data_IF_766448348373
#
_entry.id   IF_766448348373
#
_cell.length_a   1.000
_cell.length_b   1.000
_cell.length_c   1.000
_cell.angle_alpha   90.00
_cell.angle_beta   90.00
_cell.angle_gamma   90.00
#
_symmetry.space_group_name_H-M   'P 1'
#
loop_
_entity.id
_entity.type
_entity.pdbx_description
1 polymer ?
#
# COMPACT_ATOMS: atom_id res chain seq x y z
N UNK A 1 -15.99 -0.54 6.72
CA UNK A 1 -15.54 -1.80 7.30
C UNK A 1 -14.11 -2.39 7.46
N UNK A 2 -14.05 -3.34 8.58
CA UNK A 2 -12.63 -3.76 8.92
C UNK A 2 -12.57 -5.25 8.93
N UNK A 3 -11.41 -5.49 8.02
CA UNK A 3 -11.58 -7.04 7.90
C UNK A 3 -11.69 -7.82 9.33
N UNK A 4 -12.09 -9.05 9.28
CA UNK A 4 -12.70 -9.87 10.75
C UNK A 4 -11.19 -10.92 10.96
N UNK A 5 -9.83 -10.50 9.72
CA UNK A 5 -8.79 -11.17 10.33
C UNK A 5 -7.20 -10.61 9.09
N UNK A 6 -6.24 -10.61 9.89
CA UNK A 6 -5.65 -10.23 8.76
C UNK A 6 -5.14 -11.89 8.07
N UNK A 7 -4.80 -11.69 6.48
CA UNK A 7 -4.60 -12.81 5.77
C UNK A 7 -3.14 -13.08 5.98
N UNK A 8 -2.72 -14.05 6.65
CA UNK A 8 -0.96 -15.09 6.33
C UNK A 8 -1.34 -15.97 5.82
N UNK A 9 -0.58 -16.08 4.80
CA UNK A 9 -0.55 -16.95 3.45
C UNK A 9 0.11 -18.43 4.77
N UNK A 10 -1.03 -19.52 4.92
CA UNK A 10 -0.13 -20.42 5.53
C UNK A 10 -0.79 -20.73 6.91
N UNK A 11 -1.06 -19.66 7.44
CA UNK A 11 -1.43 -18.98 9.15
C UNK A 11 -2.90 -18.78 8.91
N UNK A 12 -3.83 -18.53 8.26
CA UNK A 12 -4.69 -17.24 8.54
C UNK A 12 -5.25 -18.48 7.18
N UNK A 13 -7.13 -17.80 6.94
CA UNK A 13 -7.47 -18.67 5.67
C UNK A 13 -7.52 -17.15 5.08
N UNK A 14 -8.00 -17.23 3.55
CA UNK A 14 -8.32 -16.52 2.92
C UNK A 14 -9.59 -15.39 2.99
N UNK A 15 -9.97 -14.43 2.77
CA UNK A 15 -11.50 -13.75 2.80
C UNK A 15 -12.17 -14.35 1.93
N UNK A 16 -13.10 -14.47 2.18
CA UNK A 16 -14.14 -14.92 0.65
C UNK A 16 -13.82 -14.01 -0.23
N UNK A 17 -14.10 -15.02 -2.03
CA UNK A 17 -13.87 -13.73 -2.98
C UNK A 17 -14.82 -12.81 -3.41
N UNK A 18 -14.63 -11.74 -3.57
CA UNK A 18 -15.28 -10.67 -4.02
C UNK A 18 -15.39 -10.12 -2.39
N UNK A 19 -15.12 -9.81 -1.47
CA UNK A 19 -14.88 -9.49 0.48
C UNK A 19 -14.23 -8.32 0.31
N UNK A 20 -13.65 -7.49 -0.80
CA UNK A 20 -13.16 -6.09 -1.29
C UNK A 20 -13.61 -5.58 -2.20
N UNK A 21 -14.58 -5.88 -3.02
CA UNK A 21 -14.84 -5.44 -4.47
C UNK A 21 -15.58 -4.02 -4.62
N UNK A 22 -16.73 -3.74 -3.17
CA UNK A 22 -17.00 -2.76 -3.14
C UNK A 22 -16.23 -1.76 -2.95
N UNK A 23 -14.72 -1.96 -2.27
CA UNK A 23 -13.54 -0.66 -1.87
C UNK A 23 -13.02 -0.90 -2.93
N UNK A 24 -12.41 -1.70 -3.66
CA UNK A 24 -11.95 -1.73 -5.11
C UNK A 24 -12.57 -0.93 -5.91
N UNK A 25 -13.46 -1.09 -6.22
CA UNK A 25 -14.65 -0.43 -7.13
C UNK A 25 -14.86 1.06 -6.63
N UNK A 26 -14.44 1.38 -5.63
CA UNK A 26 -14.85 2.66 -5.37
C UNK A 26 -13.28 3.67 -5.93
N UNK A 27 -12.35 2.83 -7.07
CA UNK A 27 -11.33 3.37 -8.33
C UNK A 27 -12.08 2.94 -9.47
N UNK A 28 -11.85 4.02 -10.25
CA UNK A 28 -12.41 4.09 -11.83
C UNK A 28 -11.54 4.32 -12.88
N UNK A 29 -10.86 3.80 -14.13
CA UNK A 29 -10.34 3.73 -14.92
C UNK A 29 -10.71 5.51 -15.29
N UNK A 30 -9.38 6.50 -15.75
CA UNK A 30 -9.50 7.84 -16.28
C UNK A 30 -9.81 8.88 -14.92
N UNK A 31 -9.96 8.40 -13.09
CA UNK A 31 -10.05 8.91 -12.60
C UNK A 31 -8.78 9.98 -11.88
N UNK A 32 -8.92 11.32 -11.70
CA UNK A 32 -7.63 12.22 -11.57
C UNK A 32 -7.62 11.79 -10.42
N UNK A 33 -6.01 12.54 -10.16
CA UNK A 33 -5.53 12.46 -8.93
C UNK A 33 -5.95 12.60 -7.81
N UNK A 34 -7.01 13.51 -7.53
CA UNK A 34 -7.03 14.23 -6.39
C UNK A 34 -8.39 12.99 -6.19
N UNK A 35 -9.00 12.81 -6.73
CA UNK A 35 -9.98 11.67 -6.53
C UNK A 35 -9.61 10.40 -6.15
N UNK A 36 -8.74 9.96 -7.03
CA UNK A 36 -7.72 8.93 -6.08
C UNK A 36 -7.48 9.02 -4.89
N UNK A 37 -6.71 10.04 -4.72
CA UNK A 37 -6.36 10.63 -3.07
C UNK A 37 -7.43 10.16 -2.29
N UNK A 38 -8.60 10.72 -2.81
CA UNK A 38 -10.07 10.51 -1.72
C UNK A 38 -10.93 9.25 -1.99
N UNK A 39 -10.47 8.13 -2.24
CA UNK A 39 -10.95 7.03 -3.00
C UNK A 39 -10.77 6.61 -1.61
N UNK A 40 -12.18 5.31 -1.52
CA UNK A 40 -12.18 4.35 -0.20
C UNK A 40 -10.89 3.48 -0.61
N UNK A 41 -10.29 2.95 -1.43
CA UNK A 41 -9.43 2.16 -2.21
C UNK A 41 -8.01 2.30 -1.65
N UNK A 42 -7.96 4.21 -1.59
CA UNK A 42 -6.57 4.60 -0.71
C UNK A 42 -6.85 4.68 0.57
N UNK A 43 -7.69 5.33 1.16
CA UNK A 43 -8.09 5.82 2.46
C UNK A 43 -7.68 4.75 3.61
N UNK A 44 -8.63 3.46 3.51
CA UNK A 44 -8.93 1.88 3.72
C UNK A 44 -7.51 1.35 3.48
N UNK A 45 -7.11 1.62 2.47
CA UNK A 45 -5.69 1.18 2.23
C UNK A 45 -4.86 1.48 3.31
N UNK A 46 -4.36 2.99 3.53
CA UNK A 46 -3.57 3.85 4.49
C UNK A 46 -4.09 3.09 5.70
N UNK A 47 -4.92 3.37 6.12
CA UNK A 47 -5.59 2.89 7.76
C UNK A 47 -5.22 1.25 8.12
N UNK A 48 -5.78 0.05 6.96
CA UNK A 48 -5.06 -1.03 6.90
C UNK A 48 -3.76 -1.43 6.83
N UNK A 49 -2.87 -0.91 6.21
CA UNK A 49 -1.85 -0.99 6.34
C UNK A 49 -0.54 -0.27 8.06
N UNK A 50 -1.64 0.44 8.75
CA UNK A 50 -1.39 1.39 9.94
C UNK A 50 -1.96 0.16 11.00
N UNK A 51 -2.82 -0.35 10.92
CA UNK A 51 -3.53 -1.46 11.66
C UNK A 51 -3.30 -3.15 11.27
N UNK A 52 -2.34 -3.19 10.73
CA UNK A 52 -1.44 -4.62 10.04
C UNK A 52 -1.86 -5.11 9.30
N UNK A 53 -3.54 -5.15 8.62
CA UNK A 53 -3.98 -5.65 7.89
C UNK A 53 -3.20 -5.82 6.12
N UNK A 54 -1.96 -6.17 6.36
CA UNK A 54 -0.99 -6.09 5.11
C UNK A 54 -1.35 -6.73 4.02
N UNK A 55 -1.77 -7.78 3.94
CA UNK A 55 -2.39 -8.71 2.83
C UNK A 55 -4.29 -7.71 2.35
N UNK A 56 -3.96 -7.59 3.13
CA UNK A 56 -5.39 -6.76 2.66
C UNK A 56 -5.44 -5.24 2.28
N UNK A 57 -4.46 -4.51 2.61
CA UNK A 57 -3.77 -3.19 2.12
C UNK A 57 -3.62 -3.13 0.92
N UNK A 58 -2.90 -4.46 0.57
CA UNK A 58 -1.97 -4.66 -0.64
C UNK A 58 -3.33 -4.53 -1.83
N UNK A 59 -4.39 -5.68 -1.08
CA UNK A 59 -5.52 -6.10 -2.32
C UNK A 59 -6.47 -4.52 -2.87
N UNK A 60 -6.36 -3.75 -1.64
CA UNK A 60 -7.39 -2.54 -1.94
C UNK A 60 -6.19 -1.08 -2.03
N UNK A 61 -5.40 -1.16 -2.59
CA UNK A 61 -4.05 -0.42 -2.99
C UNK A 61 -3.75 -0.48 -4.46
N UNK A 62 -3.89 -2.52 -4.99
CA UNK A 62 -3.55 -2.45 -6.14
C UNK A 62 -4.19 -1.55 -7.04
N UNK A 63 -5.68 -1.40 -7.03
CA UNK A 63 -6.40 -0.30 -8.18
C UNK A 63 -5.91 1.11 -7.93
N UNK A 64 -5.71 1.46 -7.12
CA UNK A 64 -5.65 3.46 -6.84
C UNK A 64 -4.10 3.24 -7.87
N UNK A 65 -3.18 1.97 -7.67
CA UNK A 65 -1.58 1.95 -8.10
C UNK A 65 -1.97 1.98 -9.33
N UNK A 66 -2.69 1.10 -10.20
CA UNK A 66 -2.82 0.77 -11.64
C UNK A 66 -3.75 2.03 -12.08
N UNK A 67 -4.65 2.72 -11.27
CA UNK A 67 -5.05 3.41 -12.05
C UNK A 67 -4.32 4.82 -11.97
N UNK A 68 -3.04 5.29 -11.62
CA UNK A 68 -2.22 6.27 -10.96
C UNK A 68 -1.08 6.17 -12.27
N UNK A 69 -1.08 7.50 -13.52
CA UNK A 69 -0.06 7.36 -14.44
C UNK A 69 1.47 6.71 -14.28
N UNK A 70 2.19 6.32 -15.73
CA UNK A 70 3.14 5.75 -15.87
C UNK A 70 4.12 6.96 -15.37
N UNK A 71 5.33 6.41 -14.44
CA UNK A 71 6.37 7.20 -14.07
C UNK A 71 5.92 8.56 -13.34
N UNK A 72 4.84 8.49 -12.83
CA UNK A 72 4.35 9.69 -11.42
C UNK A 72 4.65 9.51 -10.49
N UNK A 73 4.35 10.62 -9.74
CA UNK A 73 4.86 10.57 -8.08
C UNK A 73 3.75 9.14 -7.44
N UNK A 74 2.99 9.81 -8.02
CA UNK A 74 1.84 8.79 -7.07
C UNK A 74 1.59 7.70 -7.31
N UNK A 75 2.28 7.08 -8.93
CA UNK A 75 2.41 5.38 -8.90
C UNK A 75 3.41 4.62 -8.07
N UNK A 76 4.51 5.98 -7.90
CA UNK A 76 5.63 5.43 -7.05
C UNK A 76 5.25 5.32 -5.84
N UNK A 77 4.37 6.31 -4.99
CA UNK A 77 4.19 6.41 -4.09
C UNK A 77 3.41 5.18 -3.27
N UNK A 78 2.40 5.01 -4.65
CA UNK A 78 1.53 3.67 -4.09
C UNK A 78 1.72 2.09 -4.44
N UNK A 79 3.17 2.18 -5.08
CA UNK A 79 3.54 1.33 -5.26
C UNK A 79 4.58 1.00 -4.13
N UNK A 80 5.13 2.17 -3.36
CA UNK A 80 6.01 2.10 -2.27
C UNK A 80 4.97 1.45 -1.01
N UNK A 81 3.78 1.95 -0.62
CA UNK A 81 2.68 1.46 0.31
C UNK A 81 2.86 -0.15 0.08
N UNK A 82 2.52 -0.26 -1.47
CA UNK A 82 2.37 -1.97 -1.41
C UNK A 82 3.38 -2.80 -1.49
N UNK A 83 4.51 -2.31 -1.34
CA UNK A 83 5.93 -2.73 -0.94
C UNK A 83 5.79 -3.12 0.18
N UNK A 84 5.51 -1.59 1.19
CA UNK A 84 5.77 -2.03 2.54
C UNK A 84 4.78 -3.35 3.26
N UNK A 85 3.59 -2.93 2.38
CA UNK A 85 2.59 -4.01 3.15
C UNK A 85 3.04 -5.65 2.87
N UNK A 86 3.51 -5.63 1.60
CA UNK A 86 4.32 -7.05 1.45
C UNK A 86 5.11 -7.50 2.43
N UNK A 87 6.15 -6.42 2.41
CA UNK A 87 7.68 -6.31 4.00
C UNK A 87 6.74 -6.84 5.36
N UNK A 88 6.23 -6.12 5.59
CA UNK A 88 5.81 -6.21 6.82
C UNK A 88 4.78 -7.98 6.97
N UNK A 89 3.71 -8.11 5.79
CA UNK A 89 3.56 -9.72 5.57
C UNK A 89 4.76 -10.86 5.47
N UNK A 90 5.76 -10.37 4.67
CA UNK A 90 7.08 -11.25 4.69
C UNK A 90 7.85 -11.27 5.90
N UNK A 91 7.72 -10.25 7.00
CA UNK A 91 8.00 -10.48 8.43
C UNK A 91 7.22 -11.50 9.12
N UNK A 92 5.86 -11.10 9.03
CA UNK A 92 4.96 -12.06 10.00
C UNK A 92 4.83 -13.30 8.97
N UNK A 93 5.00 -13.72 7.95
CA UNK A 93 5.84 -14.88 7.48
C UNK A 93 6.93 -15.42 7.81
N UNK A 94 7.33 -15.22 8.35
CA UNK A 94 8.95 -15.39 9.13
C UNK A 94 10.10 -15.56 8.09
N UNK A 95 9.69 -14.44 7.06
CA UNK A 95 10.83 -14.72 5.46
C UNK A 95 11.75 -13.49 5.82
N UNK A 96 12.41 -13.10 6.45
CA UNK A 96 13.44 -11.33 7.04
C UNK A 96 14.31 -11.32 5.62
N UNK A 97 14.67 -12.15 4.75
CA UNK A 97 15.35 -11.85 3.82
C UNK A 97 14.45 -11.34 2.82
N UNK A 98 13.13 -11.63 2.60
CA UNK A 98 12.59 -11.10 1.77
C UNK A 98 12.08 -10.31 1.93
N UNK A 99 11.30 -9.69 3.17
CA UNK A 99 10.67 -8.58 3.94
C UNK A 99 12.07 -7.42 3.81
N UNK A 100 13.69 -8.00 3.51
CA UNK A 100 14.32 -6.30 3.37
C UNK A 100 14.56 -6.16 2.39
N UNK A 101 14.24 -6.61 1.64
CA UNK A 101 14.47 -6.40 0.02
C UNK A 101 12.88 -5.38 -0.37
N UNK A 102 11.49 -6.00 0.12
CA UNK A 102 10.77 -5.25 -0.23
C UNK A 102 10.80 -3.77 0.29
N UNK A 103 11.73 -3.83 1.74
CA UNK A 103 12.19 -2.55 2.79
C UNK A 103 12.71 -1.80 1.86
N UNK A 104 13.81 -2.07 0.65
CA UNK A 104 14.81 -1.30 0.20
C UNK A 104 14.32 -1.12 -1.33
N UNK A 105 13.28 -1.42 -1.78
CA UNK A 105 12.68 -1.18 -3.11
C UNK A 105 11.51 -0.37 -2.13
N UNK A 106 10.78 -0.28 -1.57
CA UNK A 106 10.08 0.58 -0.60
C UNK A 106 10.87 1.90 -0.57
N UNK A 107 11.64 2.02 0.09
CA UNK A 107 12.92 3.58 0.29
C UNK A 107 13.05 3.68 -1.17
N UNK A 108 13.07 3.05 -2.06
CA UNK A 108 14.02 3.98 -3.59
C UNK A 108 12.55 4.09 -4.15
N UNK A 109 11.57 3.58 -4.49
CA UNK A 109 10.63 3.67 -4.19
C UNK A 109 9.81 5.17 -3.87
N UNK A 110 10.40 5.52 -2.71
CA UNK A 110 9.55 7.04 -1.85
C UNK A 110 10.30 8.30 -2.13
N UNK A 111 11.63 7.66 -2.49
CA UNK A 111 12.92 8.92 -2.94
C UNK A 111 12.66 9.32 -4.07
N UNK A 112 12.22 8.19 -5.06
CA UNK A 112 11.30 8.43 -6.61
C UNK A 112 10.19 9.26 -6.71
N UNK A 113 9.50 9.17 -6.00
CA UNK A 113 8.06 9.73 -5.42
C UNK A 113 7.98 11.01 -4.67
N UNK A 114 9.32 11.58 -3.86
CA UNK A 114 9.69 12.72 -3.46
C UNK A 114 10.28 13.63 -4.83
N UNK A 115 11.42 12.57 -5.36
CA UNK A 115 12.01 12.90 -6.55
C UNK A 115 10.85 13.75 -7.77
N UNK A 116 9.64 13.60 -7.81
CA UNK A 116 8.81 13.75 -8.88
C UNK A 116 7.76 14.86 -8.44
N UNK A 117 7.18 14.72 -7.25
CA UNK A 117 6.32 14.93 -6.54
C UNK A 117 6.40 16.05 -5.43
N UNK A 118 7.82 16.10 -4.88
CA UNK A 118 7.94 16.76 -3.55
C UNK A 118 7.29 16.21 -2.25
N UNK A 119 7.72 16.42 -1.14
CA UNK A 119 7.42 15.52 0.08
C UNK A 119 6.27 15.39 0.74
N UNK A 120 5.69 16.04 -0.01
CA UNK A 120 3.55 15.55 -0.18
C UNK A 120 3.26 14.79 -1.41
N UNK A 121 2.94 13.84 -1.57
CA UNK A 121 2.51 13.41 -2.50
C UNK A 121 0.84 12.61 -2.06
N UNK A 122 -0.16 13.07 -2.64
CA UNK A 122 -1.08 12.22 -2.64
C UNK A 122 -2.20 12.60 -1.34
N UNK A 123 -1.23 13.69 -0.09
CA UNK A 123 -1.75 14.06 1.04
C UNK A 123 -0.88 13.23 2.10
N UNK A 124 0.00 12.86 1.39
CA UNK A 124 0.62 11.79 2.16
C UNK A 124 2.25 12.39 2.29
N UNK A 125 2.96 12.42 3.56
CA UNK A 125 3.93 12.81 3.52
C UNK A 125 5.27 12.11 3.46
N UNK A 126 6.19 12.09 2.96
CA UNK A 126 6.88 10.83 2.26
C UNK A 126 8.00 10.55 3.27
N UNK A 127 8.47 11.01 4.11
CA UNK A 127 9.33 11.34 5.19
C UNK A 127 8.85 10.35 6.31
N UNK A 128 7.30 10.64 6.59
CA UNK A 128 6.53 9.63 7.20
C UNK A 128 6.62 8.05 7.10
N UNK A 129 6.70 8.05 5.55
CA UNK A 129 6.26 6.20 5.39
C UNK A 129 8.09 5.65 5.28
N UNK A 130 8.95 6.88 5.15
CA UNK A 130 10.63 6.58 4.87
C UNK A 130 11.06 6.00 6.71
N UNK A 131 10.40 6.96 7.91
CA UNK A 131 10.42 6.83 8.97
C UNK A 131 10.15 5.12 9.51
N UNK A 132 9.00 5.03 8.88
CA UNK A 132 7.88 3.86 9.50
C UNK A 132 9.00 2.29 8.84
N UNK A 133 9.90 2.36 8.18
CA UNK A 133 10.56 1.34 7.22
C UNK A 133 11.70 0.97 8.31
N UNK A 134 11.82 1.89 9.13
CA UNK A 134 13.33 1.89 10.10
C UNK A 134 12.58 1.27 11.48
N UNK A 135 11.13 1.03 11.73
CA UNK A 135 10.40 1.25 13.16
C UNK A 135 9.50 -0.40 13.05
N UNK A 136 9.80 -1.15 11.55
CA UNK A 136 8.90 -2.41 11.94
C UNK A 136 9.99 -4.06 11.75
N UNK A 137 10.70 -3.58 13.37
CA UNK A 137 11.28 -4.60 13.63
C UNK A 137 11.13 -5.34 14.55
#
# INVERSE_FOLDING_TARGET
MTPTHAHIPGRTPRHPEGAFDAIRDSVRAGTDIQSLAASQAFRIGLDWLDTGYCWEAHEVLEPVWMACPDGGAERALVQALIQIANARLKTAMNQPRAAARLRAAAADLLDRAEALGGPMVMGQRIGAWRDSLAHSG
#
